data_IF_764628709770
#
_entry.id   IF_764628709770
#
_cell.length_a   1.000
_cell.length_b   1.000
_cell.length_c   1.000
_cell.angle_alpha   90.00
_cell.angle_beta   90.00
_cell.angle_gamma   90.00
#
_symmetry.space_group_name_H-M   'P 1'
#
loop_
_entity.id
_entity.type
_entity.pdbx_description
1 polymer ?
#
# COMPACT_ATOMS: atom_id res chain seq x y z
N UNK A 1 -14.99 -3.20 13.31
CA UNK A 1 -13.99 -2.97 11.55
C UNK A 1 -13.39 -1.45 11.85
N UNK A 2 -12.02 -2.09 11.32
CA UNK A 2 -11.00 -0.51 12.25
C UNK A 2 -11.57 0.58 10.61
N UNK A 3 -11.37 1.84 11.45
CA UNK A 3 -11.53 2.99 9.69
C UNK A 3 -10.45 2.94 9.31
N UNK A 4 -10.71 3.08 7.86
CA UNK A 4 -9.55 3.05 6.88
C UNK A 4 -9.28 4.17 6.46
N UNK A 5 -8.58 4.98 6.80
CA UNK A 5 -7.63 6.07 6.90
C UNK A 5 -6.62 6.14 5.14
N UNK A 6 -6.50 6.92 4.21
CA UNK A 6 -5.22 6.93 3.04
C UNK A 6 -4.98 8.38 3.69
N UNK A 7 -3.20 8.53 3.31
CA UNK A 7 -2.81 9.46 3.14
C UNK A 7 -2.76 10.25 1.84
N UNK A 8 -2.82 11.38 1.89
CA UNK A 8 -2.62 12.31 0.52
C UNK A 8 -1.74 11.76 -0.04
N UNK A 9 -0.77 11.57 0.40
CA UNK A 9 0.78 11.27 -0.94
C UNK A 9 0.27 10.00 -1.64
N UNK A 10 -0.69 8.96 -0.64
CA UNK A 10 -0.98 7.70 -2.13
C UNK A 10 -1.80 7.85 -2.92
N UNK A 11 -2.32 9.02 -3.06
CA UNK A 11 -3.30 9.27 -4.34
C UNK A 11 -2.10 9.65 -5.23
N UNK A 12 -0.72 10.63 -4.85
CA UNK A 12 -0.09 10.88 -5.40
C UNK A 12 0.90 9.18 -6.30
N UNK A 13 0.88 8.52 -5.50
CA UNK A 13 1.51 7.05 -5.81
C UNK A 13 0.99 6.41 -6.73
N UNK A 14 -0.48 6.63 -6.70
CA UNK A 14 -1.20 5.35 -7.47
C UNK A 14 -1.64 6.01 -8.69
N UNK A 15 -1.44 7.85 -8.51
CA UNK A 15 -1.49 8.28 -10.47
C UNK A 15 -0.24 7.97 -10.80
N UNK A 16 1.36 8.32 -10.15
CA UNK A 16 2.18 7.74 -10.80
C UNK A 16 2.34 6.33 -11.16
N UNK A 17 1.81 5.45 -10.62
CA UNK A 17 1.82 3.86 -11.14
C UNK A 17 0.67 3.66 -11.82
N UNK A 18 -0.22 3.86 -11.81
CA UNK A 18 -1.32 3.92 -13.31
C UNK A 18 -0.56 4.39 -14.48
N UNK A 19 -0.12 5.88 -14.36
CA UNK A 19 0.56 6.12 -15.80
C UNK A 19 1.29 5.85 -16.23
N UNK A 20 2.66 4.97 -15.35
CA UNK A 20 3.50 4.40 -15.79
C UNK A 20 3.37 2.91 -16.27
N UNK A 21 2.29 1.89 -15.76
CA UNK A 21 2.14 1.15 -16.51
C UNK A 21 0.47 1.33 -17.82
N UNK A 22 -0.04 2.29 -17.74
CA UNK A 22 -0.50 2.61 -18.85
C UNK A 22 0.34 3.44 -20.17
N UNK A 23 1.41 3.37 -20.41
CA UNK A 23 2.49 3.86 -21.74
C UNK A 23 2.12 2.46 -22.42
N UNK A 24 2.02 1.28 -21.23
CA UNK A 24 2.26 -0.11 -22.38
C UNK A 24 1.26 -0.78 -22.13
N UNK A 25 0.27 -0.68 -21.37
CA UNK A 25 -0.98 -1.35 -21.04
C UNK A 25 -1.89 -0.52 -20.17
N UNK A 26 -2.99 0.02 -20.84
CA UNK A 26 -4.20 0.92 -20.16
C UNK A 26 -4.79 0.25 -19.69
N UNK A 27 -5.50 -1.45 -20.03
CA UNK A 27 -5.59 -2.45 -19.01
C UNK A 27 -5.29 -2.41 -17.97
N UNK A 28 -4.34 -3.42 -17.97
CA UNK A 28 -3.15 -3.44 -17.27
C UNK A 28 -2.99 -2.64 -16.10
N UNK A 29 -3.05 -1.32 -16.45
CA UNK A 29 -2.69 -0.45 -15.37
C UNK A 29 -4.56 0.00 -14.51
N UNK A 30 -5.62 -0.20 -15.21
CA UNK A 30 -6.41 -0.21 -14.18
C UNK A 30 -6.98 -1.02 -13.27
N UNK A 31 -6.37 -2.79 -14.12
CA UNK A 31 -6.01 -3.75 -12.83
C UNK A 31 -5.50 -3.43 -11.90
N UNK A 32 -4.21 -3.07 -12.28
CA UNK A 32 -3.69 -2.99 -10.93
C UNK A 32 -4.01 -1.91 -9.80
N UNK A 33 -4.39 -0.79 -10.21
CA UNK A 33 -4.88 -0.02 -9.03
C UNK A 33 -5.47 -1.19 -8.74
N UNK A 34 -6.84 -1.25 -9.40
CA UNK A 34 -8.12 -1.93 -8.18
C UNK A 34 -7.64 -3.07 -7.55
N UNK A 35 -6.47 -3.76 -7.50
CA UNK A 35 -5.68 -4.93 -6.85
C UNK A 35 -5.21 -4.05 -5.50
N UNK A 36 -4.45 -3.30 -5.87
CA UNK A 36 -4.52 -2.15 -4.80
C UNK A 36 -5.04 -1.59 -3.74
N UNK A 37 -6.13 -1.06 -4.54
CA UNK A 37 -7.67 -0.83 -3.60
C UNK A 37 -8.03 -2.17 -2.64
N UNK A 38 -7.90 -3.01 -3.36
CA UNK A 38 -8.28 -4.15 -2.92
C UNK A 38 -7.56 -4.74 -1.55
N UNK A 39 -6.06 -4.19 -1.49
CA UNK A 39 -5.14 -4.62 -0.30
C UNK A 39 -5.43 -4.00 0.74
N UNK A 40 -5.84 -2.44 0.25
CA UNK A 40 -6.58 -1.76 1.38
C UNK A 40 -7.62 -2.27 1.88
N UNK A 41 -8.58 -2.77 1.23
CA UNK A 41 -9.72 -3.33 2.10
C UNK A 41 -9.09 -4.72 2.81
N UNK A 42 -8.31 -5.24 2.34
CA UNK A 42 -7.85 -6.33 2.90
C UNK A 42 -7.70 -5.81 4.40
N UNK A 43 -6.05 -4.70 4.25
CA UNK A 43 -5.62 -4.21 5.54
C UNK A 43 -6.69 -3.66 6.79
N UNK A 44 -7.75 -3.08 5.80
CA UNK A 44 -8.78 -2.62 7.32
C UNK A 44 -9.42 -3.65 7.98
N UNK A 45 -9.84 -4.77 7.15
CA UNK A 45 -10.30 -6.10 7.80
C UNK A 45 -9.42 -7.17 8.18
N UNK A 46 -8.13 -6.75 8.15
CA UNK A 46 -7.41 -7.58 8.65
C UNK A 46 -5.87 -7.14 9.23
N UNK A 47 -6.26 -6.05 10.10
CA UNK A 47 -5.11 -5.07 10.48
C UNK A 47 -3.46 -5.88 10.56
N UNK A 48 -3.25 -6.78 11.25
CA UNK A 48 -2.50 -7.70 11.46
C UNK A 48 -2.03 -8.54 10.63
N UNK A 49 -2.34 -8.56 8.83
CA UNK A 49 -1.66 -9.38 8.36
C UNK A 49 -0.73 -9.20 7.85
N UNK A 50 0.12 -7.58 7.79
CA UNK A 50 1.40 -7.35 7.12
C UNK A 50 2.22 -7.81 8.10
N UNK A 51 3.53 -7.78 7.49
CA UNK A 51 5.06 -8.14 8.05
C UNK A 51 5.32 -6.61 8.86
N UNK A 52 6.03 -6.91 9.93
CA UNK A 52 6.86 -5.69 10.82
C UNK A 52 7.87 -4.89 9.71
N UNK A 53 7.98 -3.57 9.12
CA UNK A 53 9.21 -3.31 8.65
C UNK A 53 10.25 -3.38 9.48
N UNK A 54 10.20 -3.09 10.83
CA UNK A 54 11.29 -2.97 12.00
C UNK A 54 11.99 -4.07 11.85
N UNK A 55 11.64 -5.00 11.11
CA UNK A 55 12.61 -6.27 11.27
C UNK A 55 13.06 -6.30 9.44
N UNK A 56 13.08 -5.29 8.87
CA UNK A 56 13.47 -5.72 7.64
C UNK A 56 14.76 -4.04 7.22
N UNK A 57 14.48 -2.84 8.15
CA UNK A 57 15.48 -1.87 8.81
C UNK A 57 16.21 -1.93 9.49
N UNK A 58 16.53 -0.81 10.01
CA UNK A 58 17.63 -1.06 11.12
C UNK A 58 17.31 0.51 12.26
N UNK A 59 15.93 0.74 12.03
CA UNK A 59 15.73 1.94 12.73
C UNK A 59 14.68 1.53 13.30
N UNK A 60 13.93 2.21 14.43
CA UNK A 60 12.58 1.43 15.17
C UNK A 60 11.49 2.08 14.51
N UNK A 61 10.14 1.77 14.02
CA UNK A 61 8.98 1.78 13.51
C UNK A 61 8.21 0.59 13.55
N UNK A 62 6.74 1.18 13.94
CA UNK A 62 5.49 0.55 14.20
C UNK A 62 4.71 0.16 12.61
N UNK A 63 5.06 0.49 11.51
CA UNK A 63 4.68 0.19 10.19
C UNK A 63 4.76 -1.16 9.84
N UNK A 64 3.98 -1.72 9.29
CA UNK A 64 3.59 -2.81 8.87
C UNK A 64 4.02 -2.76 6.78
N UNK A 65 4.08 -3.70 6.56
CA UNK A 65 3.59 -3.45 4.41
C UNK A 65 3.00 -4.69 4.47
N UNK A 66 2.24 -4.75 3.22
CA UNK A 66 1.69 -6.31 2.61
C UNK A 66 2.45 -5.82 0.85
N UNK A 67 2.46 -6.94 0.47
CA UNK A 67 3.25 -7.18 -0.84
C UNK A 67 2.10 -7.38 -1.91
N UNK A 68 1.82 -6.47 -2.74
CA UNK A 68 0.61 -6.65 -3.96
C UNK A 68 1.63 -6.49 -5.15
N UNK A 69 1.90 -7.74 -5.64
CA UNK A 69 2.49 -8.10 -7.12
C UNK A 69 3.95 -7.11 -6.86
N UNK A 70 3.88 -6.23 -8.07
CA UNK A 70 5.42 -5.27 -7.46
C UNK A 70 5.22 -4.54 -6.99
N UNK A 71 4.24 -3.77 -5.77
CA UNK A 71 4.27 -2.84 -5.11
C UNK A 71 4.06 -3.64 -3.85
N UNK A 72 4.37 -2.91 -2.68
CA UNK A 72 4.15 -2.91 -1.56
C UNK A 72 3.73 -1.79 -1.17
N UNK A 73 2.73 -1.89 0.46
CA UNK A 73 1.67 -1.05 0.78
C UNK A 73 1.96 -0.83 2.14
N UNK A 74 2.39 0.64 2.20
CA UNK A 74 2.94 0.41 4.01
C UNK A 74 2.22 1.08 4.54
N UNK A 75 1.93 1.07 6.09
CA UNK A 75 1.14 1.03 6.89
C UNK A 75 0.83 0.90 8.08
N UNK A 76 -0.09 1.69 8.99
CA UNK A 76 0.47 1.92 10.56
C UNK A 76 -0.91 1.75 10.70
N UNK A 77 -1.29 1.06 11.75
CA UNK A 77 -2.56 0.58 13.12
C UNK A 77 -2.37 1.49 13.99
N UNK A 78 -3.86 2.70 14.17
CA UNK A 78 -3.61 3.28 15.17
C UNK A 78 -5.33 2.41 16.29
N UNK A 79 -5.68 3.15 16.72
CA UNK A 79 -6.68 2.78 17.93
C UNK A 79 -8.13 2.44 17.12
N UNK A 80 -8.31 3.19 16.18
CA UNK A 80 -9.63 3.07 15.95
C UNK A 80 -9.46 2.94 14.28
N UNK A 81 -8.66 3.44 13.52
CA UNK A 81 -8.27 3.06 12.24
C UNK A 81 -6.84 2.69 12.18
N UNK A 82 -6.49 2.24 10.54
CA UNK A 82 -5.43 2.10 9.99
C UNK A 82 -5.16 3.29 8.63
N UNK A 83 -4.04 3.48 8.56
CA UNK A 83 -3.66 4.37 8.04
C UNK A 83 -2.69 4.13 6.91
N UNK A 84 -2.84 3.69 5.68
CA UNK A 84 -2.29 3.64 4.25
C UNK A 84 -1.29 4.87 4.10
N UNK A 85 -0.11 4.67 4.40
CA UNK A 85 0.99 5.63 3.96
C UNK A 85 1.16 5.81 2.65
N UNK A 86 2.10 4.39 2.07
CA UNK A 86 2.55 4.87 1.14
C UNK A 86 2.31 3.49 0.10
N UNK A 87 2.29 3.73 -1.30
CA UNK A 87 2.45 2.58 -2.17
C UNK A 87 3.35 2.75 -3.10
N UNK A 88 4.37 1.95 -2.66
CA UNK A 88 5.78 1.96 -3.64
C UNK A 88 6.01 0.75 -4.33
N UNK A 89 6.90 1.47 -5.51
CA UNK A 89 7.64 -0.19 -5.89
C UNK A 89 8.21 -1.16 -5.37
N UNK A 90 8.04 -2.47 -5.12
CA UNK A 90 9.05 -3.21 -4.12
C UNK A 90 10.87 -3.10 -4.82
N UNK A 91 10.82 -3.23 -5.74
CA UNK A 91 12.30 -3.24 -6.26
C UNK A 91 12.72 -1.95 -6.80
N UNK A 92 12.31 -1.01 -6.17
CA UNK A 92 13.29 0.55 -5.80
C UNK A 92 13.69 0.50 -5.54
N UNK A 93 14.76 1.21 -5.17
CA UNK A 93 15.62 1.28 -4.33
C UNK A 93 15.95 3.08 -3.79
#
# INVERSE_FOLDING_TARGET
MMKLRINPIVAEDLKNIKEYIAEDNEEMAVKTIQEIYARFENIQQFPYMGADLAKRVSFRTDYKYVICGNYVVLYKIRDEYVEIYRVMNRHQD
#
